data_IF_401611440514
#
_entry.id   IF_401611440514
#
_cell.length_a   1.000
_cell.length_b   1.000
_cell.length_c   1.000
_cell.angle_alpha   90.00
_cell.angle_beta   90.00
_cell.angle_gamma   90.00
#
_symmetry.space_group_name_H-M   'P 1'
#
loop_
_entity.id
_entity.type
_entity.pdbx_description
1 polymer ?
#
# COMPACT_ATOMS: atom_id res chain seq x y z
N UNK A 1 25.98 1.17 5.43
CA UNK A 1 24.74 2.24 4.69
C UNK A 1 24.72 1.04 3.46
N UNK A 2 22.91 0.82 3.18
CA UNK A 2 23.05 -0.25 1.91
C UNK A 2 23.10 0.82 1.23
N UNK A 3 23.36 0.17 -0.18
CA UNK A 3 23.70 0.98 -1.34
C UNK A 3 22.61 1.40 -1.67
N UNK A 4 22.55 2.59 -2.58
CA UNK A 4 21.18 3.43 -3.32
C UNK A 4 21.90 2.79 -5.08
N UNK A 5 20.82 1.96 -5.71
CA UNK A 5 20.89 1.56 -6.92
C UNK A 5 19.88 2.44 -8.06
N UNK A 6 20.17 2.95 -9.05
CA UNK A 6 19.21 3.88 -10.40
C UNK A 6 18.68 2.10 -10.26
N UNK A 7 16.87 2.69 -10.35
CA UNK A 7 16.13 2.44 -10.58
C UNK A 7 14.57 2.94 -11.79
N UNK A 8 14.90 1.90 -13.00
CA UNK A 8 13.62 2.44 -14.00
C UNK A 8 13.04 1.41 -13.87
N UNK A 9 11.59 1.15 -13.82
CA UNK A 9 10.35 0.39 -13.52
C UNK A 9 9.58 0.96 -14.35
N UNK A 10 8.85 0.81 -15.59
CA UNK A 10 7.38 1.67 -16.15
C UNK A 10 6.43 0.85 -15.16
N UNK A 11 6.30 0.14 -14.62
CA UNK A 11 4.92 -0.98 -14.15
C UNK A 11 5.40 -1.28 -12.96
N UNK A 12 5.28 -0.92 -11.77
CA UNK A 12 5.00 -1.86 -10.88
C UNK A 12 3.79 -1.71 -10.17
N UNK A 13 3.56 -3.13 -9.49
CA UNK A 13 1.73 -3.20 -8.89
C UNK A 13 1.28 -3.22 -7.23
N UNK A 14 1.02 -2.02 -6.82
CA UNK A 14 -0.02 -1.96 -5.86
C UNK A 14 -1.54 -2.73 -5.58
N UNK A 15 -1.76 -3.43 -4.59
CA UNK A 15 -3.01 -4.28 -4.63
C UNK A 15 -3.81 -3.39 -3.47
N UNK A 16 -4.94 -2.56 -3.73
CA UNK A 16 -5.86 -1.92 -3.00
C UNK A 16 -7.16 -2.42 -2.67
N UNK A 17 -7.68 -2.25 -1.95
CA UNK A 17 -9.18 -2.69 -1.99
C UNK A 17 -10.12 -1.74 -2.30
N UNK A 18 -10.77 -2.35 -3.33
CA UNK A 18 -11.84 -1.62 -3.79
C UNK A 18 -12.68 -0.63 -2.68
N UNK A 19 -13.34 -1.02 -1.78
CA UNK A 19 -13.35 -0.28 -0.96
C UNK A 19 -12.75 1.16 -0.70
N UNK A 20 -11.67 1.44 -1.07
CA UNK A 20 -10.94 2.93 -1.03
C UNK A 20 -11.16 3.64 -2.52
N UNK A 21 -11.95 3.07 -3.65
CA UNK A 21 -11.62 3.22 -5.37
C UNK A 21 -12.80 3.76 -5.02
N UNK A 22 -14.00 3.30 -5.00
CA UNK A 22 -15.05 3.28 -5.24
C UNK A 22 -15.45 4.64 -4.18
N UNK A 23 -15.71 6.53 -5.42
CA UNK A 23 -16.37 7.54 -4.16
C UNK A 23 -17.39 7.17 -5.42
N UNK A 24 -18.79 7.18 -5.07
CA UNK A 24 -18.93 7.42 -3.54
C UNK A 24 -19.83 5.97 -2.95
N UNK A 25 -19.48 5.15 -2.19
CA UNK A 25 -19.84 3.86 -1.65
C UNK A 25 -21.44 4.13 -1.17
N UNK A 26 -21.96 5.51 -1.56
CA UNK A 26 -23.41 5.70 -1.51
C UNK A 26 -24.58 6.07 -2.55
N UNK A 27 -23.94 6.16 -3.57
CA UNK A 27 -24.18 6.14 -4.92
C UNK A 27 -25.84 4.96 -4.79
N UNK A 28 -25.72 3.43 -4.49
CA UNK A 28 -26.56 2.63 -4.11
C UNK A 28 -27.78 3.38 -3.40
N UNK A 29 -27.53 3.90 -2.45
CA UNK A 29 -28.13 4.50 -1.40
C UNK A 29 -28.57 5.75 -1.56
N UNK A 30 -29.03 7.04 -2.49
CA UNK A 30 -29.80 7.71 -2.63
C UNK A 30 -29.95 8.11 -4.10
N UNK A 31 -31.45 8.31 -3.83
CA UNK A 31 -32.65 8.59 -5.08
C UNK A 31 -32.21 9.93 -6.22
N UNK A 32 -31.35 10.76 -5.50
CA UNK A 32 -31.00 11.73 -6.56
C UNK A 32 -29.77 12.00 -6.27
N UNK A 33 -28.92 13.30 -6.53
CA UNK A 33 -28.08 14.03 -6.20
C UNK A 33 -27.90 14.93 -5.64
N UNK A 34 -28.94 15.65 -4.95
CA UNK A 34 -28.70 15.96 -3.81
C UNK A 34 -28.46 14.94 -2.06
N UNK A 35 -29.40 14.00 -2.19
CA UNK A 35 -28.93 12.88 -1.31
C UNK A 35 -27.35 12.65 -1.75
N UNK A 36 -26.86 12.47 -2.58
CA UNK A 36 -25.97 11.87 -2.89
C UNK A 36 -24.69 12.85 -2.13
N UNK A 37 -24.70 14.27 -2.29
CA UNK A 37 -24.26 15.69 -1.72
C UNK A 37 -24.52 15.06 -0.07
N UNK A 38 -25.44 14.93 -0.02
CA UNK A 38 -25.83 14.73 1.65
C UNK A 38 -24.89 13.83 2.17
N UNK A 39 -25.02 12.43 1.29
CA UNK A 39 -24.47 11.27 1.88
C UNK A 39 -23.03 11.27 1.88
N UNK A 40 -22.21 11.92 1.07
CA UNK A 40 -21.12 12.03 0.62
C UNK A 40 -20.01 12.98 1.81
N UNK A 41 -21.20 14.18 2.31
CA UNK A 41 -21.24 15.06 3.34
C UNK A 41 -20.93 13.91 4.40
N UNK A 42 -21.82 13.37 4.67
CA UNK A 42 -21.80 12.41 5.95
C UNK A 42 -20.35 11.12 5.95
N UNK A 43 -20.40 10.89 5.02
CA UNK A 43 -18.88 10.06 4.72
C UNK A 43 -17.92 10.60 4.78
N UNK A 44 -17.64 12.37 4.18
CA UNK A 44 -16.22 12.53 4.63
C UNK A 44 -16.80 13.07 5.97
N UNK A 45 -17.30 13.06 6.84
CA UNK A 45 -17.30 13.41 8.17
C UNK A 45 -16.80 11.96 8.77
N UNK A 46 -17.13 10.92 8.36
CA UNK A 46 -16.83 9.86 8.54
C UNK A 46 -15.80 8.84 8.64
N UNK A 47 -15.00 8.76 7.48
CA UNK A 47 -14.05 8.52 6.36
C UNK A 47 -13.16 9.38 6.94
N UNK A 48 -12.26 8.70 7.47
CA UNK A 48 -10.73 8.99 7.68
C UNK A 48 -10.08 9.42 6.72
N UNK A 49 -10.28 9.48 6.03
CA UNK A 49 -9.69 10.09 4.28
C UNK A 49 -10.00 11.45 3.88
N UNK A 50 -11.44 11.69 4.22
CA UNK A 50 -12.20 12.90 3.53
C UNK A 50 -12.35 13.44 4.86
N UNK A 51 -12.25 13.30 5.71
CA UNK A 51 -11.65 14.28 6.78
C UNK A 51 -11.11 15.39 6.75
N UNK A 52 -10.78 16.91 7.29
CA UNK A 52 -9.51 17.29 7.36
C UNK A 52 -9.26 16.99 8.89
N UNK A 53 -8.73 15.50 9.06
CA UNK A 53 -8.06 14.90 10.01
C UNK A 53 -6.40 15.47 9.61
N UNK A 54 -6.24 16.21 11.08
CA UNK A 54 -4.83 16.93 11.00
C UNK A 54 -3.91 15.59 10.01
N UNK A 55 -2.47 16.35 9.50
CA UNK A 55 -2.01 15.03 8.87
C UNK A 55 -1.00 14.64 10.00
N UNK A 56 -0.55 13.51 9.57
CA UNK A 56 -0.19 12.50 10.83
C UNK A 56 1.28 13.28 10.64
N UNK A 57 1.83 13.27 12.32
CA UNK A 57 2.78 14.09 12.61
C UNK A 57 4.00 14.15 11.87
N UNK A 58 4.15 13.13 11.11
CA UNK A 58 5.25 12.33 10.48
C UNK A 58 4.94 13.00 8.91
N UNK A 59 4.12 13.59 8.83
CA UNK A 59 3.63 14.07 7.27
C UNK A 59 3.92 15.62 7.16
N UNK A 60 4.74 15.87 6.55
CA UNK A 60 4.88 17.66 6.28
C UNK A 60 3.84 17.93 4.95
N UNK A 61 2.87 18.80 4.98
CA UNK A 61 1.67 19.09 3.99
C UNK A 61 2.78 19.39 2.75
N UNK A 62 4.05 20.34 2.70
CA UNK A 62 4.78 20.35 1.45
C UNK A 62 5.21 19.40 0.36
N UNK A 63 5.12 17.78 0.83
CA UNK A 63 5.44 17.22 0.41
C UNK A 63 4.21 16.19 -0.34
N UNK A 64 2.98 16.46 -0.01
CA UNK A 64 1.79 15.67 -0.19
C UNK A 64 1.34 16.72 -1.77
N UNK A 65 1.18 15.40 -3.25
CA UNK A 65 0.68 15.76 -4.33
C UNK A 65 -0.85 16.64 -4.23
N UNK A 66 -1.07 17.48 -5.18
CA UNK A 66 -2.27 18.30 -5.39
C UNK A 66 -2.70 17.73 -6.84
N UNK A 67 -3.47 18.47 -7.39
CA UNK A 67 -4.54 18.05 -8.64
C UNK A 67 -3.60 18.22 -10.07
N UNK A 68 -2.39 19.13 -9.65
CA UNK A 68 -1.62 19.27 -11.05
C UNK A 68 -0.70 18.34 -11.56
N UNK A 69 -0.68 17.37 -10.13
CA UNK A 69 0.18 15.82 -10.35
C UNK A 69 -0.98 14.86 -11.32
N UNK A 70 -2.35 15.18 -11.30
CA UNK A 70 -2.61 14.53 -12.46
C UNK A 70 -3.65 13.45 -11.58
N UNK A 71 -3.76 12.69 -12.43
CA UNK A 71 -4.77 11.23 -11.99
C UNK A 71 -4.11 10.84 -10.62
N UNK A 72 -4.75 10.13 -9.62
CA UNK A 72 -3.94 9.32 -8.35
C UNK A 72 -3.36 10.18 -7.60
N UNK A 73 -2.99 11.36 -7.84
CA UNK A 73 -2.39 12.34 -6.54
C UNK A 73 -2.89 11.79 -4.90
N UNK A 74 -4.38 11.93 -4.87
CA UNK A 74 -4.86 11.54 -3.70
C UNK A 74 -4.89 10.10 -3.42
N UNK A 75 -4.78 8.82 -4.49
CA UNK A 75 -4.66 7.74 -3.61
C UNK A 75 -2.82 7.46 -3.88
N UNK A 76 -2.10 7.75 -3.90
CA UNK A 76 -0.29 8.52 -3.63
C UNK A 76 -0.74 8.98 -2.22
N UNK A 77 -0.81 9.96 -1.71
CA UNK A 77 -1.28 10.99 -0.64
C UNK A 77 -2.04 9.57 0.73
N UNK A 78 -3.14 9.12 -0.23
CA UNK A 78 -3.41 8.12 0.86
C UNK A 78 -2.21 7.30 1.85
N UNK A 79 -1.57 6.95 0.99
CA UNK A 79 -0.41 5.66 1.39
C UNK A 79 0.36 6.67 2.54
N UNK A 80 0.28 7.67 2.56
CA UNK A 80 1.80 8.02 3.40
C UNK A 80 0.55 9.09 4.54
N UNK A 81 -0.43 9.50 4.59
CA UNK A 81 -1.93 9.60 5.83
C UNK A 81 -2.23 8.61 6.26
N UNK A 82 -2.20 7.78 5.69
CA UNK A 82 -3.51 6.42 6.51
C UNK A 82 -2.41 5.67 7.00
N UNK A 83 -1.56 5.95 7.81
CA UNK A 83 -0.90 4.66 8.94
C UNK A 83 -1.85 4.68 9.69
N UNK A 84 -1.60 2.68 9.94
CA UNK A 84 -2.48 2.05 10.97
C UNK A 84 -0.84 1.44 12.27
N UNK A 85 -1.38 1.47 13.43
CA UNK A 85 -1.06 1.29 14.70
C UNK A 85 -0.50 -0.08 14.21
N UNK A 86 0.84 -0.76 14.59
CA UNK A 86 1.83 0.18 14.75
C UNK A 86 2.71 -0.43 13.60
N UNK A 87 2.28 0.38 12.34
CA UNK A 87 2.87 0.63 11.31
C UNK A 87 3.03 -0.77 10.79
N UNK A 88 3.92 -0.81 9.52
CA UNK A 88 4.48 -1.67 8.71
C UNK A 88 5.61 -1.65 9.08
N UNK A 89 6.34 -2.92 7.97
CA UNK A 89 7.86 -3.16 8.12
C UNK A 89 8.88 -1.96 8.09
N UNK A 90 8.27 -0.78 7.23
CA UNK A 90 9.33 0.09 6.64
C UNK A 90 8.43 1.50 7.04
N UNK A 91 7.64 0.88 7.85
CA UNK A 91 7.05 2.83 8.27
C UNK A 91 6.39 2.68 9.96
N UNK A 92 6.71 3.62 10.49
CA UNK A 92 5.95 3.89 11.82
C UNK A 92 4.36 3.80 11.72
N UNK A 93 3.46 4.61 12.80
CA UNK A 93 2.46 5.16 13.27
C UNK A 93 2.08 6.36 12.87
N UNK A 94 3.30 7.41 12.70
CA UNK A 94 3.10 8.70 12.23
C UNK A 94 3.18 9.18 11.00
N UNK A 95 3.59 8.33 9.77
CA UNK A 95 3.73 8.38 8.61
C UNK A 95 3.77 6.62 7.87
N UNK A 96 2.70 6.85 6.96
CA UNK A 96 2.79 5.96 6.07
C UNK A 96 3.76 5.69 4.64
N UNK A 97 3.99 4.91 4.11
CA UNK A 97 4.57 4.23 2.78
C UNK A 97 3.92 3.70 1.87
N UNK A 98 4.57 3.92 0.44
CA UNK A 98 3.58 3.28 -0.68
C UNK A 98 4.76 1.89 -0.67
N UNK A 99 3.42 0.95 -0.95
CA UNK A 99 4.40 -0.63 -0.94
C UNK A 99 3.75 -1.14 -1.89
N UNK A 100 4.62 -1.42 -3.29
CA UNK A 100 4.61 -2.17 -4.16
C UNK A 100 5.41 -3.07 -4.69
N UNK A 101 5.17 -4.09 -5.71
CA UNK A 101 6.10 -5.72 -5.78
C UNK A 101 6.85 -4.79 -7.41
N UNK A 102 7.35 -5.67 -8.08
CA UNK A 102 8.25 -5.37 -9.57
C UNK A 102 8.47 -6.62 -10.12
N UNK A 103 8.74 -6.51 -11.76
CA UNK A 103 9.01 -7.61 -11.93
C UNK A 103 7.79 -8.68 -12.46
N UNK A 104 8.85 -9.67 -13.48
CA UNK A 104 7.54 -10.46 -13.74
C UNK A 104 6.56 -10.98 -12.57
N UNK A 105 6.74 -11.45 -11.18
CA UNK A 105 6.15 -11.78 -10.69
C UNK A 105 5.44 -10.89 -9.99
N UNK A 106 5.48 -9.16 -9.78
CA UNK A 106 4.43 -8.24 -8.98
C UNK A 106 3.95 -8.69 -8.91
N UNK A 107 2.61 -9.50 -9.53
CA UNK A 107 1.21 -9.42 -9.38
C UNK A 107 1.13 -10.98 -8.00
N UNK A 108 1.84 -11.76 -8.46
CA UNK A 108 2.13 -12.94 -7.48
C UNK A 108 2.53 -12.93 -6.53
N UNK A 109 3.29 -11.64 -6.07
CA UNK A 109 3.58 -11.11 -4.72
C UNK A 109 2.65 -10.37 -3.67
N UNK A 110 1.83 -9.31 -4.56
CA UNK A 110 1.34 -8.51 -4.06
C UNK A 110 0.01 -9.28 -3.51
N UNK A 111 -0.30 -10.80 -4.41
CA UNK A 111 -1.57 -11.52 -4.18
C UNK A 111 -0.82 -12.09 -2.72
N UNK A 112 -0.02 -12.95 -2.66
CA UNK A 112 0.93 -13.52 -1.68
C UNK A 112 0.53 -12.38 -0.08
N UNK A 113 1.53 -11.39 -0.16
CA UNK A 113 0.57 -10.73 0.61
C UNK A 113 -0.75 -10.46 1.21
N UNK A 114 -1.49 -10.27 0.27
CA UNK A 114 -2.78 -10.22 0.82
C UNK A 114 -3.34 -11.70 1.24
N UNK A 115 -3.04 -12.68 0.71
CA UNK A 115 -3.36 -13.79 0.93
C UNK A 115 -2.84 -14.36 2.66
N UNK A 116 -1.70 -14.07 2.85
CA UNK A 116 -1.21 -14.33 4.03
C UNK A 116 -1.64 -13.25 5.58
N UNK A 117 -2.23 -11.90 5.09
CA UNK A 117 -2.16 -11.13 6.06
C UNK A 117 -3.92 -11.03 6.59
N UNK A 118 -4.70 -11.51 5.26
CA UNK A 118 -6.35 -11.71 5.42
C UNK A 118 -6.22 -13.15 6.17
N UNK A 119 -5.91 -14.06 5.45
CA UNK A 119 -6.21 -15.45 6.04
C UNK A 119 -5.71 -15.24 7.84
N UNK A 120 -4.77 -14.50 8.25
CA UNK A 120 -4.58 -14.38 9.55
C UNK A 120 -5.43 -14.21 10.18
N UNK A 121 -5.98 -12.71 9.42
CA UNK A 121 -7.09 -12.02 10.08
C UNK A 121 -8.49 -13.39 9.95
N UNK A 122 -8.22 -13.73 9.06
CA UNK A 122 -9.67 -14.43 9.39
C UNK A 122 -9.39 -16.08 10.23
N UNK A 123 -8.52 -16.23 10.25
CA UNK A 123 -8.26 -16.96 11.09
C UNK A 123 -8.21 -16.35 12.96
N UNK A 124 -7.66 -15.29 13.14
CA UNK A 124 -7.88 -14.87 14.38
C UNK A 124 -9.61 -14.36 14.61
N UNK A 125 -9.87 -14.51 13.63
CA UNK A 125 -11.82 -13.87 14.21
C UNK A 125 -12.44 -15.44 13.83
N UNK A 126 -11.71 -16.75 13.71
CA UNK A 126 -12.41 -18.05 13.72
C UNK A 126 -13.46 -18.47 12.35
N UNK A 127 -13.20 -17.82 11.25
CA UNK A 127 -13.81 -17.52 10.08
C UNK A 127 -13.05 -17.26 8.92
N UNK A 128 -12.96 -18.27 8.12
CA UNK A 128 -12.71 -18.29 6.51
C UNK A 128 -14.30 -18.29 5.31
N UNK A 129 -14.77 -17.38 5.67
CA UNK A 129 -16.08 -17.30 5.09
C UNK A 129 -15.75 -15.32 4.59
N UNK A 130 -15.39 -14.97 3.63
CA UNK A 130 -15.14 -13.53 2.57
C UNK A 130 -14.54 -13.76 1.89
N UNK A 131 -15.29 -12.18 1.50
CA UNK A 131 -14.87 -12.19 -0.19
C UNK A 131 -13.98 -10.75 -0.31
N UNK A 132 -12.80 -10.48 -0.31
CA UNK A 132 -11.57 -9.16 -0.49
C UNK A 132 -11.78 -8.82 -2.13
N UNK A 133 -12.24 -7.44 -2.25
CA UNK A 133 -12.33 -6.99 -3.90
C UNK A 133 -10.95 -6.21 -3.94
N UNK A 134 -10.15 -6.03 -4.30
CA UNK A 134 -8.83 -5.36 -4.94
C UNK A 134 -8.79 -4.66 -6.25
N UNK A 135 -7.71 -3.82 -6.55
CA UNK A 135 -7.91 -2.86 -7.58
C UNK A 135 -6.09 -3.08 -7.97
N UNK A 136 -5.61 -3.09 -9.03
CA UNK A 136 -4.35 -2.73 -9.32
C UNK A 136 -4.01 -1.38 -9.36
N UNK A 137 -2.94 -0.63 -8.93
CA UNK A 137 -2.75 0.25 -9.53
C UNK A 137 -1.10 0.30 -9.86
N UNK A 138 -0.80 0.70 -10.55
CA UNK A 138 -0.02 0.66 -11.90
C UNK A 138 0.58 2.21 -11.52
N UNK A 139 2.23 2.19 -11.21
CA UNK A 139 3.13 3.25 -11.18
C UNK A 139 4.59 2.96 -11.64
N UNK A 140 4.73 4.01 -11.95
CA UNK A 140 6.52 3.84 -12.31
C UNK A 140 7.53 4.43 -11.66
N UNK A 141 8.70 4.11 -11.76
CA UNK A 141 9.81 4.92 -11.07
C UNK A 141 10.62 5.11 -11.80
N UNK A 142 11.71 6.44 -11.83
CA UNK A 142 12.97 6.47 -12.71
C UNK A 142 13.54 7.68 -11.46
N UNK A 143 14.14 6.68 -10.21
CA UNK A 143 15.47 7.03 -9.27
C UNK A 143 16.01 6.55 -8.87
N UNK A 144 17.08 6.68 -7.76
CA UNK A 144 17.47 6.08 -6.60
C UNK A 144 16.94 5.68 -5.66
N UNK A 145 17.02 4.36 -5.16
CA UNK A 145 16.70 3.88 -4.08
C UNK A 145 17.63 2.73 -3.59
N UNK A 146 17.84 2.42 -2.42
CA UNK A 146 18.24 1.37 -1.31
C UNK A 146 18.21 0.59 -1.78
N UNK A 147 18.94 -0.59 -1.75
CA UNK A 147 18.79 -1.92 -2.10
C UNK A 147 19.13 -2.95 -1.17
N UNK A 148 18.30 -3.98 -0.77
CA UNK A 148 18.86 -4.58 0.41
C UNK A 148 18.41 -5.88 0.26
N UNK A 149 18.21 -6.56 -1.63
CA UNK A 149 18.38 -7.75 -1.80
C UNK A 149 19.55 -8.57 -1.60
N UNK A 150 20.87 -7.97 -1.53
CA UNK A 150 21.97 -8.70 -0.70
C UNK A 150 21.89 -8.92 0.59
N UNK A 151 20.94 -8.38 1.28
CA UNK A 151 21.15 -8.01 2.98
C UNK A 151 21.02 -9.45 3.66
N UNK A 152 21.19 -10.39 3.30
CA UNK A 152 20.71 -11.81 3.66
C UNK A 152 20.96 -11.72 5.26
N UNK A 153 19.72 -12.06 5.90
CA UNK A 153 19.99 -12.15 7.18
C UNK A 153 20.07 -10.89 8.29
N UNK A 154 19.52 -9.81 7.58
CA UNK A 154 19.33 -8.67 8.45
C UNK A 154 18.10 -8.79 8.99
N UNK A 155 18.15 -8.09 10.31
CA UNK A 155 16.92 -8.20 11.06
C UNK A 155 15.90 -6.96 10.56
N UNK A 156 15.81 -6.61 9.40
CA UNK A 156 14.36 -5.75 8.79
C UNK A 156 13.89 -6.66 7.80
N UNK A 157 15.05 -7.51 7.20
CA UNK A 157 14.07 -8.72 6.30
C UNK A 157 13.55 -10.13 6.83
N UNK A 158 13.36 -9.99 8.36
CA UNK A 158 12.96 -11.39 9.01
C UNK A 158 11.62 -11.66 8.89
N UNK A 159 11.44 -13.32 8.54
CA UNK A 159 10.09 -13.28 8.15
C UNK A 159 9.35 -13.17 9.58
N UNK A 160 9.57 -12.86 11.06
CA UNK A 160 9.02 -12.38 12.30
C UNK A 160 8.58 -10.90 12.26
N UNK A 161 7.52 -11.04 12.46
CA UNK A 161 7.22 -9.69 12.11
C UNK A 161 7.93 -8.85 13.12
N UNK A 162 8.06 -8.86 14.97
CA UNK A 162 8.56 -8.54 15.89
C UNK A 162 9.70 -8.44 15.90
N UNK A 163 10.44 -9.14 14.91
CA UNK A 163 12.30 -8.40 14.98
C UNK A 163 12.06 -7.48 14.07
N UNK A 164 11.16 -7.80 12.39
CA UNK A 164 11.73 -7.22 11.15
C UNK A 164 10.95 -5.80 11.43
N UNK A 165 9.68 -5.44 12.23
CA UNK A 165 9.05 -3.88 12.23
C UNK A 165 9.74 -2.87 12.86
N UNK A 166 10.05 -3.05 14.29
CA UNK A 166 11.49 -2.34 15.25
C UNK A 166 12.84 -2.13 13.87
N UNK A 167 13.15 -2.74 13.54
CA UNK A 167 14.01 -2.95 12.65
C UNK A 167 14.10 -2.06 11.23
N UNK A 168 13.25 -2.70 10.69
CA UNK A 168 12.82 -2.10 9.42
C UNK A 168 12.47 -0.36 9.38
N UNK A 169 11.42 -0.21 10.31
CA UNK A 169 11.15 1.14 10.87
C UNK A 169 11.98 2.24 11.09
N UNK A 170 13.08 1.49 11.82
CA UNK A 170 14.44 2.31 12.32
C UNK A 170 14.93 2.43 11.08
N UNK A 171 15.66 1.64 9.82
CA UNK A 171 15.95 1.70 8.54
C UNK A 171 15.12 2.58 7.63
N UNK A 172 13.94 2.72 7.67
CA UNK A 172 13.31 3.55 6.80
C UNK A 172 13.59 4.87 7.51
N UNK A 173 13.35 5.35 9.34
CA UNK A 173 13.55 6.69 9.39
C UNK A 173 14.87 7.30 9.21
N UNK A 174 16.04 6.34 9.10
CA UNK A 174 17.88 6.84 8.83
C UNK A 174 17.75 7.00 7.14
N UNK A 175 16.86 6.34 6.39
CA UNK A 175 16.80 6.11 4.95
C UNK A 175 16.35 7.72 5.05
N UNK A 176 15.14 7.76 4.90
CA UNK A 176 14.17 9.36 5.10
C UNK A 176 14.71 10.61 5.41
N UNK A 177 15.44 10.36 6.61
CA UNK A 177 16.49 11.82 6.98
C UNK A 177 17.76 11.89 6.15
N UNK A 178 18.00 10.85 5.55
CA UNK A 178 19.40 11.07 4.82
C UNK A 178 19.28 11.66 3.34
N UNK A 179 17.51 11.65 3.11
CA UNK A 179 17.07 12.32 1.86
C UNK A 179 16.69 11.01 0.58
N UNK A 180 17.02 10.03 1.12
CA UNK A 180 16.74 8.85 0.02
C UNK A 180 15.35 8.46 -0.03
N UNK A 181 14.82 7.69 -1.22
CA UNK A 181 13.39 8.00 -1.74
C UNK A 181 12.64 6.59 -1.45
N UNK A 182 13.33 5.57 -0.91
CA UNK A 182 12.73 4.33 -0.12
C UNK A 182 14.02 2.69 -0.74
N UNK A 183 13.08 1.69 -0.21
CA UNK A 183 14.17 0.76 -0.09
C UNK A 183 13.67 -0.61 -1.45
N UNK A 184 14.26 -1.02 -1.96
CA UNK A 184 14.15 -2.19 -2.55
C UNK A 184 14.31 -2.96 -1.97
N UNK A 185 13.70 -4.18 -1.88
CA UNK A 185 14.08 -5.50 -0.60
C UNK A 185 13.08 -6.56 -1.40
N UNK A 186 13.61 -8.34 -0.69
CA UNK A 186 12.81 -9.36 -1.69
C UNK A 186 11.61 -9.43 -0.43
N UNK A 187 10.57 -10.17 -0.60
CA UNK A 187 8.89 -10.48 -0.54
C UNK A 187 9.31 -11.63 0.78
N UNK A 188 8.94 -11.49 1.82
CA UNK A 188 8.54 -12.48 3.03
C UNK A 188 7.86 -13.80 2.43
N UNK A 189 6.93 -13.17 1.48
CA UNK A 189 6.10 -14.02 1.14
C UNK A 189 5.72 -15.09 -0.56
N UNK A 190 6.63 -14.33 -1.16
CA UNK A 190 7.05 -15.07 -2.52
C UNK A 190 8.62 -14.83 -2.82
N UNK A 191 9.38 -16.04 -2.59
CA UNK A 191 10.41 -16.12 -2.66
C UNK A 191 11.60 -15.51 -3.36
N UNK A 192 10.54 -15.88 -5.37
CA UNK A 192 11.05 -14.91 -6.02
C UNK A 192 10.42 -13.79 -6.55
N UNK A 193 9.74 -13.10 -5.28
CA UNK A 193 9.08 -11.99 -5.20
C UNK A 193 10.23 -10.55 -5.03
N UNK A 194 10.07 -9.30 -5.37
CA UNK A 194 10.58 -8.24 -5.54
C UNK A 194 10.24 -6.87 -4.74
N UNK A 195 10.27 -6.80 -3.83
CA UNK A 195 8.86 -5.43 -3.26
C UNK A 195 9.89 -4.29 -3.51
N UNK A 196 8.73 -3.18 -3.33
CA UNK A 196 9.49 -1.54 -2.99
C UNK A 196 8.78 -1.05 -2.10
N UNK A 197 9.38 -0.28 -1.41
CA UNK A 197 8.81 0.50 -0.21
C UNK A 197 9.55 2.16 -0.67
N UNK A 198 8.41 3.14 -1.25
CA UNK A 198 8.59 4.51 -0.88
C UNK A 198 8.02 5.43 0.17
N UNK A 199 9.08 5.89 -0.01
CA UNK A 199 8.92 7.06 1.53
C UNK A 199 8.60 8.56 1.07
N UNK A 200 8.72 8.82 -0.39
CA UNK A 200 8.58 10.10 -0.87
C UNK A 200 7.44 10.01 -2.05
N UNK A 201 6.18 10.90 -1.61
CA UNK A 201 5.38 11.12 -2.95
C UNK A 201 5.50 11.22 -4.12
N UNK A 202 6.34 11.95 -3.89
CA UNK A 202 6.86 13.18 -5.65
C UNK A 202 7.29 11.89 -6.56
N UNK A 203 7.96 10.82 -6.22
CA UNK A 203 8.46 10.17 -7.14
C UNK A 203 7.97 8.75 -7.69
N UNK A 204 6.85 8.85 -7.14
CA UNK A 204 5.48 7.74 -7.82
C UNK A 204 4.96 8.41 -9.31
N UNK A 205 4.92 7.96 -10.32
CA UNK A 205 4.72 8.37 -11.34
C UNK A 205 3.80 7.57 -12.32
N UNK A 206 3.02 8.48 -13.18
CA UNK A 206 2.18 7.96 -14.17
C UNK A 206 1.21 6.11 -13.35
N UNK A 207 0.79 6.76 -12.53
CA UNK A 207 -0.29 6.22 -11.54
C UNK A 207 -1.33 5.76 -12.08
N UNK A 208 -2.35 4.77 -12.88
CA UNK A 208 -3.07 4.32 -13.52
C UNK A 208 -3.65 3.23 -12.92
N UNK A 209 -4.69 2.47 -12.83
CA UNK A 209 -5.86 1.46 -12.77
C UNK A 209 -5.65 0.54 -13.28
N UNK A 210 -5.32 -0.89 -12.93
CA UNK A 210 -5.56 -1.77 -13.73
C UNK A 210 -6.35 -2.87 -12.94
N UNK A 211 -6.13 -4.46 -13.06
CA UNK A 211 -7.40 -5.52 -13.26
C UNK A 211 -7.66 -5.16 -12.00
N UNK A 212 -8.95 -6.12 -11.55
CA UNK A 212 -9.62 -5.93 -10.23
C UNK A 212 -10.02 -7.52 -9.79
N UNK A 213 -9.22 -8.08 -8.50
CA UNK A 213 -8.68 -9.26 -8.43
C UNK A 213 -9.72 -9.48 -6.52
N UNK A 214 -10.81 -10.89 -7.09
CA UNK A 214 -11.53 -10.84 -6.10
C UNK A 214 -10.92 -12.03 -5.10
N UNK A 215 -10.34 -12.07 -4.05
CA UNK A 215 -10.13 -13.66 -3.25
C UNK A 215 -11.57 -14.01 -2.25
N UNK A 216 -11.87 -15.23 -2.80
CA UNK A 216 -12.44 -15.66 -2.04
C UNK A 216 -12.27 -16.76 -0.92
N UNK A 217 -12.75 -16.32 0.34
CA UNK A 217 -12.37 -18.00 1.28
C UNK A 217 -13.57 -18.43 1.43
N UNK A 218 -13.63 -19.72 1.06
CA UNK A 218 -15.14 -20.79 1.49
C UNK A 218 -15.17 -21.83 2.49
N UNK A 219 -14.57 -21.53 3.48
CA UNK A 219 -14.48 -22.12 5.07
C UNK A 219 -13.10 -22.71 5.00
N UNK A 220 -11.96 -22.39 4.15
CA UNK A 220 -10.61 -22.70 4.11
C UNK A 220 -9.83 -21.48 4.43
N UNK A 221 -8.19 -21.53 4.59
CA UNK A 221 -7.73 -20.67 4.47
C UNK A 221 -6.92 -20.41 2.99
N UNK A 222 -6.97 -21.39 2.07
CA UNK A 222 -6.73 -21.38 1.10
C UNK A 222 -7.79 -20.16 0.46
N UNK A 223 -7.70 -19.67 -0.12
CA UNK A 223 -8.86 -18.43 -1.27
C UNK A 223 -8.88 -18.62 -2.88
N UNK A 224 -9.82 -19.03 -3.20
CA UNK A 224 -10.13 -18.82 -4.60
C UNK A 224 -9.28 -17.44 -4.99
N UNK A 225 -8.85 -17.23 -6.06
CA UNK A 225 -8.20 -15.58 -6.35
C UNK A 225 -9.07 -16.02 -8.02
N UNK A 226 -9.72 -14.97 -8.33
CA UNK A 226 -10.67 -14.48 -9.47
C UNK A 226 -10.34 -13.30 -9.89
N UNK A 227 -9.65 -13.06 -11.39
CA UNK A 227 -9.55 -12.28 -12.10
C UNK A 227 -10.82 -11.35 -12.81
N UNK A 228 -10.76 -10.76 -12.65
CA UNK A 228 -12.03 -9.84 -13.68
C UNK A 228 -11.31 -9.01 -14.24
N UNK A 229 -11.17 -9.20 -15.37
CA UNK A 229 -10.90 -7.83 -16.37
C UNK A 229 -11.66 -6.82 -16.97
#
# INVERSE_FOLDING_TARGET
MISENDFNEPATVRLISTAYIDEPAVKPLADDDDEIDILNRLEAITSARLSPLALPVGVDPAELLNETFGYGWSLINAAFCHARPPGNRFNGEERGAWYCAFGPRALQTCQAEIVYHRTRALSEAGSFHDIGRYRELIAGFTCRFHDARGEKGAAYLDPDTTVAYPAGQALAATILAEGGNGLIYPSARDPEGECLAVFRPAVIQNIRQGRTITFQWSGAPEPRILDED
#
